data_IF_315899148112
#
_entry.id   IF_315899148112
#
_cell.length_a   1.000
_cell.length_b   1.000
_cell.length_c   1.000
_cell.angle_alpha   90.00
_cell.angle_beta   90.00
_cell.angle_gamma   90.00
#
_symmetry.space_group_name_H-M   'P 1'
#
loop_
_entity.id
_entity.type
_entity.pdbx_description
1 polymer ?
#
# COMPACT_ATOMS: atom_id res chain seq x y z
N UNK A 1 -25.64 14.17 -38.29
CA UNK A 1 -26.55 13.04 -37.68
C UNK A 1 -25.56 11.70 -37.52
N UNK A 2 -25.37 11.66 -36.16
CA UNK A 2 -25.74 10.82 -35.29
C UNK A 2 -24.90 9.73 -35.13
N UNK A 3 -23.86 9.39 -34.10
CA UNK A 3 -24.28 9.02 -32.83
C UNK A 3 -24.35 7.78 -32.45
N UNK A 4 -23.32 7.07 -31.94
CA UNK A 4 -23.66 5.47 -30.60
C UNK A 4 -23.55 4.31 -31.42
N UNK A 5 -22.70 3.21 -30.78
CA UNK A 5 -22.25 3.32 -29.71
C UNK A 5 -21.30 2.15 -29.29
N UNK A 6 -20.56 2.60 -28.02
CA UNK A 6 -20.25 1.38 -27.46
C UNK A 6 -19.91 0.17 -27.54
N UNK A 7 -19.00 -1.00 -27.34
CA UNK A 7 -18.91 -1.97 -26.23
C UNK A 7 -17.50 -2.51 -26.26
N UNK A 8 -17.50 -1.65 -24.81
CA UNK A 8 -15.98 -2.35 -24.35
C UNK A 8 -16.28 -2.88 -23.43
N UNK A 9 -16.09 -4.21 -23.95
CA UNK A 9 -16.18 -5.49 -23.03
C UNK A 9 -15.36 -5.45 -21.73
N UNK A 10 -16.26 -4.92 -20.64
CA UNK A 10 -15.58 -4.63 -19.38
C UNK A 10 -14.98 -5.85 -18.60
N UNK A 11 -13.83 -6.64 -19.18
CA UNK A 11 -13.85 -7.67 -17.86
C UNK A 11 -12.80 -6.97 -16.63
N UNK A 12 -14.01 -7.06 -16.10
CA UNK A 12 -13.95 -6.91 -14.83
C UNK A 12 -13.04 -8.11 -14.25
N UNK A 13 -11.64 -8.54 -14.36
CA UNK A 13 -10.94 -9.75 -13.58
C UNK A 13 -11.30 -9.74 -12.33
N UNK A 14 -12.05 -10.89 -11.41
CA UNK A 14 -12.10 -11.02 -10.46
C UNK A 14 -10.87 -11.34 -10.01
N UNK A 15 -9.97 -10.07 -8.97
CA UNK A 15 -9.17 -10.44 -8.25
C UNK A 15 -9.48 -11.79 -7.25
N UNK A 16 -9.22 -13.08 -7.73
CA UNK A 16 -9.46 -14.06 -6.96
C UNK A 16 -8.63 -13.98 -5.57
N UNK A 17 -8.93 -13.55 -4.54
CA UNK A 17 -8.54 -13.38 -3.32
C UNK A 17 -8.92 -15.04 -2.74
N UNK A 18 -7.65 -16.00 -3.00
CA UNK A 18 -8.68 -16.99 -2.23
C UNK A 18 -7.44 -16.78 -1.26
N UNK A 19 -8.02 -16.71 0.10
CA UNK A 19 -7.26 -16.85 1.36
C UNK A 19 -7.82 -18.33 1.79
N UNK A 20 -6.47 -18.99 1.56
CA UNK A 20 -6.07 -20.84 2.16
C UNK A 20 -6.28 -20.54 3.57
N UNK A 21 -7.63 -20.15 3.91
CA UNK A 21 -7.70 -20.73 5.14
C UNK A 21 -7.23 -22.55 5.71
N UNK A 22 -6.32 -22.82 7.29
CA UNK A 22 -5.80 -23.74 7.55
C UNK A 22 -6.72 -24.50 7.92
N UNK A 23 -7.49 -25.28 7.38
CA UNK A 23 -8.29 -26.72 7.08
C UNK A 23 -7.26 -27.97 7.93
N UNK A 24 -7.53 -27.99 9.52
CA UNK A 24 -6.78 -29.59 9.81
C UNK A 24 -7.72 -30.56 9.73
N UNK A 25 -6.40 -31.32 9.46
CA UNK A 25 -6.92 -33.29 9.49
C UNK A 25 -5.45 -33.98 9.47
N UNK A 26 -4.96 -34.34 10.88
CA UNK A 26 -4.22 -35.17 10.58
C UNK A 26 -3.21 -35.73 9.65
N UNK A 27 -1.78 -35.27 9.25
CA UNK A 27 -0.88 -36.45 9.10
C UNK A 27 0.68 -35.83 9.86
N UNK A 28 1.35 -37.40 9.83
CA UNK A 28 2.21 -37.53 11.07
C UNK A 28 3.43 -36.81 10.51
N UNK A 29 4.51 -36.72 11.46
CA UNK A 29 5.91 -36.01 11.60
C UNK A 29 6.86 -36.20 10.47
N UNK A 30 7.68 -35.70 9.91
CA UNK A 30 9.11 -36.09 9.50
C UNK A 30 9.20 -34.22 9.24
N UNK A 31 10.37 -33.89 10.46
CA UNK A 31 10.64 -32.62 10.77
C UNK A 31 11.44 -31.64 9.69
N UNK A 32 11.14 -30.87 9.21
CA UNK A 32 12.27 -29.59 8.86
C UNK A 32 11.61 -28.44 8.17
N UNK A 33 11.27 -27.74 9.29
CA UNK A 33 11.22 -26.22 9.05
C UNK A 33 10.51 -25.44 7.95
N UNK A 34 9.11 -25.95 8.37
CA UNK A 34 7.89 -24.91 7.90
C UNK A 34 8.34 -23.30 8.52
N UNK A 35 9.12 -22.29 8.27
CA UNK A 35 9.49 -21.29 8.55
C UNK A 35 8.01 -20.34 8.23
N UNK A 36 7.32 -20.50 8.86
CA UNK A 36 5.54 -20.19 8.89
C UNK A 36 5.80 -18.70 9.32
N UNK A 37 6.98 -18.00 8.39
CA UNK A 37 6.95 -16.07 9.07
C UNK A 37 5.91 -15.55 8.82
N UNK A 38 4.96 -15.46 10.07
CA UNK A 38 3.53 -14.80 10.32
C UNK A 38 3.41 -13.14 9.80
N UNK A 39 4.33 -13.31 8.80
CA UNK A 39 4.25 -11.55 7.82
C UNK A 39 2.79 -11.45 7.12
N UNK A 40 2.33 -10.77 7.69
CA UNK A 40 0.64 -10.06 7.55
C UNK A 40 0.93 -10.31 5.89
N UNK A 41 0.00 -10.65 4.80
CA UNK A 41 0.02 -11.08 3.50
C UNK A 41 -0.15 -9.66 2.80
N UNK A 42 0.96 -9.07 2.02
CA UNK A 42 1.04 -7.81 1.26
C UNK A 42 -0.65 -7.75 0.64
N UNK A 43 -0.63 -6.32 0.47
CA UNK A 43 -2.34 -5.69 -0.15
C UNK A 43 -2.01 -5.15 -0.79
N UNK A 44 -2.99 -4.30 -2.00
CA UNK A 44 -3.28 -3.90 -2.58
C UNK A 44 -4.20 -2.48 -2.58
N UNK A 45 -3.79 -0.71 -2.89
CA UNK A 45 -5.10 -0.20 -2.57
C UNK A 45 -4.70 0.74 -3.95
N UNK A 46 -5.80 1.62 -4.39
CA UNK A 46 -5.94 2.53 -5.50
C UNK A 46 -5.68 3.61 -4.69
N UNK A 47 -4.67 4.75 -4.98
CA UNK A 47 -4.32 5.93 -4.38
C UNK A 47 -6.18 7.01 -4.68
N UNK A 48 -5.89 7.39 -4.12
CA UNK A 48 -7.17 8.33 -3.99
C UNK A 48 -6.79 10.17 -4.05
N UNK A 49 -7.25 10.51 -4.53
CA UNK A 49 -6.93 12.61 -4.40
C UNK A 49 -5.10 12.97 -5.44
N UNK A 50 -4.86 13.85 -4.81
CA UNK A 50 -3.70 14.31 -5.10
C UNK A 50 -2.82 14.59 -4.03
N UNK A 51 -2.63 14.42 -2.99
CA UNK A 51 -2.14 14.73 -1.63
C UNK A 51 -0.86 14.41 -1.75
N UNK A 52 -0.21 13.26 -2.63
CA UNK A 52 0.68 12.64 -3.33
C UNK A 52 1.53 12.64 -4.28
N UNK A 53 1.11 13.86 -4.98
CA UNK A 53 1.47 14.40 -6.31
C UNK A 53 2.92 14.88 -6.02
N UNK A 54 4.03 14.64 -7.21
CA UNK A 54 3.68 14.43 -8.30
C UNK A 54 3.92 12.85 -8.33
N UNK A 55 4.52 12.03 -7.67
CA UNK A 55 4.90 10.80 -7.66
C UNK A 55 3.83 9.83 -7.46
N UNK A 56 2.84 9.99 -6.86
CA UNK A 56 1.33 9.32 -6.80
C UNK A 56 0.74 9.80 -7.42
N UNK A 57 -0.13 9.40 -8.47
CA UNK A 57 -1.46 9.80 -9.27
C UNK A 57 -2.63 9.49 -9.13
N UNK A 58 -3.77 10.17 -8.76
CA UNK A 58 -5.17 9.32 -8.47
C UNK A 58 -5.16 8.63 -9.69
N UNK A 59 -5.76 7.30 -9.19
CA UNK A 59 -6.22 5.95 -9.56
C UNK A 59 -4.81 4.82 -9.66
N UNK A 60 -3.78 5.07 -9.11
CA UNK A 60 -2.50 4.55 -9.09
C UNK A 60 -2.86 3.41 -8.33
N UNK A 61 -2.01 2.03 -8.22
CA UNK A 61 -2.40 0.65 -7.53
C UNK A 61 -1.09 1.32 -6.30
N UNK A 62 -1.19 0.58 -5.27
CA UNK A 62 -0.27 0.94 -4.45
C UNK A 62 0.16 -0.51 -3.77
N UNK A 63 0.94 -1.10 -3.64
CA UNK A 63 1.52 -1.92 -2.70
C UNK A 63 1.70 -2.04 -1.48
N UNK A 64 1.31 -2.84 -0.24
CA UNK A 64 1.58 -2.61 0.69
C UNK A 64 2.07 -3.55 1.71
N UNK A 65 2.99 -3.17 2.45
CA UNK A 65 4.02 -4.49 2.94
C UNK A 65 3.53 -4.05 4.70
N UNK A 66 2.87 -5.01 4.79
CA UNK A 66 2.55 -4.45 6.52
C UNK A 66 3.80 -4.54 7.56
N UNK A 67 4.69 -5.82 7.12
CA UNK A 67 5.85 -5.97 8.10
C UNK A 67 7.09 -5.21 7.63
N UNK A 68 7.36 -4.33 6.17
CA UNK A 68 7.91 -3.52 5.36
C UNK A 68 8.64 -2.92 6.96
N UNK A 69 10.24 -2.70 6.56
CA UNK A 69 10.61 -1.86 7.49
C UNK A 69 10.62 -0.24 6.88
N UNK A 70 10.11 0.03 8.29
CA UNK A 70 9.85 1.43 8.15
C UNK A 70 10.97 2.45 8.68
N UNK A 71 11.04 3.69 7.52
CA UNK A 71 12.27 4.28 7.92
C UNK A 71 12.24 5.79 7.21
N UNK A 72 12.82 6.66 7.93
CA UNK A 72 13.02 8.03 7.31
C UNK A 72 12.84 8.14 6.26
N UNK A 73 11.82 8.82 5.22
CA UNK A 73 11.71 8.85 3.49
C UNK A 73 11.23 7.37 3.05
N UNK A 74 10.33 6.62 4.08
CA UNK A 74 9.76 5.86 3.61
C UNK A 74 8.59 6.11 3.22
N UNK A 75 7.45 5.72 2.12
CA UNK A 75 5.98 5.62 2.12
C UNK A 75 5.30 4.93 2.59
N UNK A 76 4.43 5.01 3.59
CA UNK A 76 3.55 4.85 4.60
C UNK A 76 2.03 4.84 4.66
N UNK A 77 1.80 3.42 4.90
CA UNK A 77 -0.13 3.20 5.22
C UNK A 77 0.13 3.63 6.69
N UNK A 78 -1.17 5.07 7.00
CA UNK A 78 -0.87 4.65 8.68
C UNK A 78 -2.63 5.24 8.82
N UNK A 79 -2.56 5.18 10.44
CA UNK A 79 -3.98 5.78 10.82
C UNK A 79 -3.75 6.67 11.49
N UNK A 80 -4.14 8.28 11.22
CA UNK A 80 -3.74 9.69 12.03
C UNK A 80 -5.05 10.28 12.05
N UNK A 81 -5.78 10.74 13.27
CA UNK A 81 -7.00 11.28 13.35
C UNK A 81 -8.31 10.21 13.15
N UNK A 82 -7.94 8.77 13.64
CA UNK A 82 -9.39 7.79 13.14
C UNK A 82 -9.18 7.52 11.60
N UNK A 83 -8.36 8.77 10.91
CA UNK A 83 -8.59 8.15 9.22
C UNK A 83 -7.26 7.05 8.83
N UNK A 84 -7.26 6.74 7.66
CA UNK A 84 -6.51 6.16 6.76
C UNK A 84 -5.80 6.99 5.81
N UNK A 85 -4.24 7.24 6.50
CA UNK A 85 -3.89 7.65 5.24
C UNK A 85 -2.66 7.63 4.74
N UNK A 86 -1.96 7.99 3.38
CA UNK A 86 -1.29 7.77 2.50
C UNK A 86 -0.26 8.63 2.51
N UNK A 87 1.11 8.66 2.64
CA UNK A 87 2.06 9.94 2.83
C UNK A 87 3.53 9.42 3.12
N UNK A 88 4.55 10.18 2.87
CA UNK A 88 6.00 10.19 3.32
C UNK A 88 6.23 9.84 4.99
N UNK A 89 7.02 9.08 5.56
CA UNK A 89 7.44 9.48 6.44
C UNK A 89 8.41 10.59 6.71
N UNK A 90 8.68 11.28 7.86
CA UNK A 90 9.74 12.26 7.71
C UNK A 90 9.33 12.71 9.10
N UNK A 91 11.09 13.20 9.12
CA UNK A 91 11.00 13.66 10.90
C UNK A 91 10.80 15.70 10.70
N UNK A 92 10.43 16.36 11.88
CA UNK A 92 10.77 17.43 12.26
C UNK A 92 11.93 18.12 12.59
N UNK A 93 12.38 18.91 12.80
CA UNK A 93 13.41 19.84 13.28
C UNK A 93 13.70 19.20 13.91
N UNK A 94 12.92 18.65 15.19
CA UNK A 94 13.39 18.35 16.92
C UNK A 94 13.45 17.28 16.66
N UNK A 95 13.55 16.30 15.44
CA UNK A 95 13.45 14.64 15.45
C UNK A 95 12.13 13.99 16.00
N UNK A 96 11.02 14.63 15.79
CA UNK A 96 9.59 13.95 15.68
C UNK A 96 8.71 13.42 14.56
N UNK A 97 8.10 12.36 14.74
CA UNK A 97 7.88 11.81 13.45
C UNK A 97 6.67 12.20 12.89
N UNK A 98 6.49 12.63 11.86
CA UNK A 98 5.47 13.32 11.06
C UNK A 98 5.01 12.51 9.52
N UNK A 99 3.87 12.85 9.36
CA UNK A 99 3.40 11.97 7.65
C UNK A 99 3.14 13.22 7.04
N UNK A 100 4.27 13.48 6.26
CA UNK A 100 4.42 14.33 5.13
C UNK A 100 3.83 14.13 3.44
N UNK A 101 3.05 15.18 3.14
CA UNK A 101 2.58 14.53 1.66
C UNK A 101 3.71 15.18 0.97
N UNK A 102 3.65 14.64 -0.62
CA UNK A 102 4.33 15.62 -1.66
C UNK A 102 4.30 16.59 -2.22
N UNK A 103 2.46 16.64 -1.91
CA UNK A 103 2.05 17.98 -2.72
C UNK A 103 1.93 18.73 -1.43
N UNK A 104 2.94 20.31 -1.69
CA UNK A 104 2.86 20.98 -0.85
C UNK A 104 1.45 21.51 -0.38
N UNK A 105 0.27 21.45 -1.26
CA UNK A 105 -1.40 22.08 -0.97
C UNK A 105 -1.51 21.78 0.44
N UNK A 106 -1.01 20.66 1.29
CA UNK A 106 -1.48 19.56 2.13
C UNK A 106 -0.79 19.75 3.54
N UNK A 107 -1.12 19.96 4.64
CA UNK A 107 -0.07 20.09 5.87
C UNK A 107 0.93 19.02 6.07
N UNK A 108 1.64 19.17 6.91
CA UNK A 108 2.57 17.57 7.80
C UNK A 108 1.76 17.81 8.78
N UNK A 109 1.62 16.28 8.70
CA UNK A 109 0.21 15.73 10.38
C UNK A 109 1.26 14.67 11.15
N UNK A 110 1.65 15.49 12.30
CA UNK A 110 2.48 14.94 13.51
C UNK A 110 1.96 13.57 13.99
N UNK A 111 2.70 12.53 13.99
CA UNK A 111 2.36 11.37 14.81
C UNK A 111 3.45 11.42 15.92
N UNK A 112 2.87 10.69 17.09
CA UNK A 112 3.36 10.28 18.58
C UNK A 112 4.87 9.35 18.10
N UNK A 113 5.01 8.20 17.45
CA UNK A 113 5.34 6.93 17.34
C UNK A 113 4.89 6.49 15.88
N UNK A 114 5.48 5.21 15.44
CA UNK A 114 5.16 4.57 14.46
C UNK A 114 4.28 3.09 14.34
N UNK A 115 3.86 3.05 15.89
CA UNK A 115 2.56 2.43 16.37
C UNK A 115 1.46 2.95 14.96
N UNK A 116 1.53 4.31 14.84
CA UNK A 116 0.08 4.61 13.40
C UNK A 116 0.71 4.09 12.20
N UNK A 117 1.59 3.21 12.10
CA UNK A 117 2.05 2.93 10.58
C UNK A 117 1.31 1.69 10.96
N UNK A 118 0.46 1.02 9.72
CA UNK A 118 0.44 -0.16 9.22
C UNK A 118 0.97 -0.81 8.55
N UNK A 119 1.79 -0.27 7.31
CA UNK A 119 2.77 -0.79 6.50
C UNK A 119 3.35 -0.16 5.48
N UNK A 120 4.33 -0.62 4.65
CA UNK A 120 4.94 0.70 3.85
C UNK A 120 4.59 -0.20 2.30
N UNK A 121 4.49 1.18 1.69
CA UNK A 121 4.31 1.03 0.26
C UNK A 121 5.68 0.57 -0.03
N UNK A 122 5.60 -0.47 -0.68
CA UNK A 122 6.85 -1.10 -1.63
C UNK A 122 6.67 -0.94 -2.69
N UNK A 123 5.92 -0.72 -3.72
CA UNK A 123 5.44 -0.69 -4.81
C UNK A 123 4.28 0.34 -5.77
N UNK A 124 4.63 0.90 -6.53
CA UNK A 124 3.21 1.60 -7.45
C UNK A 124 3.30 0.69 -8.69
N UNK A 125 2.35 0.71 -9.52
CA UNK A 125 1.72 0.67 -10.94
C UNK A 125 0.56 1.54 -11.29
N UNK A 126 0.21 1.62 -12.51
CA UNK A 126 -0.46 2.30 -13.29
C UNK A 126 -1.74 0.81 -13.88
N UNK A 127 -2.80 1.19 -13.58
CA UNK A 127 -3.83 0.41 -13.95
C UNK A 127 -3.48 0.33 -15.25
N UNK A 128 -4.15 -0.91 -16.29
CA UNK A 128 -3.90 -1.12 -17.57
C UNK A 128 -2.13 -0.91 -18.26
N UNK A 129 -1.38 -1.13 -17.71
CA UNK A 129 0.10 -0.54 -17.91
C UNK A 129 1.07 -1.52 -17.36
N UNK A 130 1.09 -2.41 -16.71
CA UNK A 130 1.26 -3.47 -15.69
C UNK A 130 3.14 -3.22 -16.22
N UNK A 131 3.59 -2.53 -17.13
CA UNK A 131 5.31 -3.00 -17.31
C UNK A 131 5.36 -1.23 -16.76
N UNK A 132 4.64 -0.79 -15.96
CA UNK A 132 4.82 0.75 -15.80
C UNK A 132 4.75 0.64 -14.22
N UNK A 133 5.72 -0.26 -13.55
CA UNK A 133 5.84 -0.74 -12.06
C UNK A 133 7.26 0.46 -11.25
N UNK A 134 7.01 1.03 -10.14
CA UNK A 134 8.31 1.37 -9.76
C UNK A 134 7.86 1.02 -8.24
N UNK A 135 9.25 0.27 -7.88
CA UNK A 135 9.53 -0.06 -6.49
C UNK A 135 10.41 1.18 -5.53
N UNK A 136 10.04 0.75 -4.25
CA UNK A 136 10.20 1.79 -3.00
C UNK A 136 11.56 1.69 -2.13
N UNK A 137 10.99 0.09 -1.94
CA UNK A 137 12.26 -0.56 -1.56
C UNK A 137 13.30 -1.26 -1.75
N UNK A 138 14.51 -0.92 -1.30
CA UNK A 138 15.49 -1.90 -1.85
C UNK A 138 15.36 -3.37 -1.50
#
# INVERSE_FOLDING_TARGET
>A
MGAHGSDGSKRVFPIRVEALGPGGADVPADEHDAGGCSSGESFALMVLGDSMLPEFAEGEIIVIEPDGLVSEGSFVFARCNDEWIFRQLARDAAGHWLLRPLNPAYPDLPIADLSAVRGVIIQKSKPGRRRASKRYVA
#
